data_IF_644902320834
#
_entry.id   IF_644902320834
#
_cell.length_a   1.000
_cell.length_b   1.000
_cell.length_c   1.000
_cell.angle_alpha   90.00
_cell.angle_beta   90.00
_cell.angle_gamma   90.00
#
_symmetry.space_group_name_H-M   'P 1'
#
loop_
_entity.id
_entity.type
_entity.pdbx_description
1 polymer ?
#
# COMPACT_ATOMS: atom_id res chain seq x y z
N UNK A 1 -6.90 19.03 -22.65
CA UNK A 1 -7.54 19.55 -21.23
C UNK A 1 -7.35 18.61 -20.17
N UNK A 2 -6.96 18.83 -19.21
CA UNK A 2 -6.96 18.11 -17.84
C UNK A 2 -8.31 18.16 -17.57
N UNK A 3 -9.20 17.08 -16.94
CA UNK A 3 -10.40 16.73 -16.18
C UNK A 3 -10.25 16.82 -15.10
N UNK A 4 -9.32 16.98 -14.19
CA UNK A 4 -8.81 16.51 -12.77
C UNK A 4 -9.16 17.83 -12.01
N UNK A 5 -9.86 17.48 -11.31
CA UNK A 5 -10.39 19.03 -10.24
C UNK A 5 -8.93 19.34 -9.56
N UNK A 6 -8.72 20.76 -9.14
CA UNK A 6 -7.17 21.26 -9.30
C UNK A 6 -7.77 21.00 -7.59
N UNK A 7 -8.67 20.31 -6.71
CA UNK A 7 -8.44 19.82 -5.75
C UNK A 7 -8.53 18.21 -5.06
N UNK A 8 -8.76 17.64 -6.36
CA UNK A 8 -8.66 16.28 -6.59
C UNK A 8 -6.97 15.70 -5.87
N UNK A 9 -7.28 14.64 -4.83
CA UNK A 9 -6.36 14.17 -4.50
C UNK A 9 -5.53 13.13 -5.31
N UNK A 10 -4.20 13.12 -5.68
CA UNK A 10 -3.44 12.21 -6.18
C UNK A 10 -2.57 11.62 -5.87
N UNK A 11 -1.71 10.80 -6.60
CA UNK A 11 -0.44 10.35 -6.10
C UNK A 11 0.17 10.95 -5.72
N UNK A 12 0.91 12.40 -6.19
CA UNK A 12 1.85 13.50 -5.94
C UNK A 12 1.16 14.01 -4.58
N UNK A 13 0.03 14.12 -4.06
CA UNK A 13 -0.46 14.57 -3.37
C UNK A 13 -0.47 13.82 -2.27
N UNK A 14 -0.37 12.10 -2.22
CA UNK A 14 -0.45 11.31 -1.40
C UNK A 14 1.00 11.05 -0.54
N UNK A 15 2.55 11.20 -1.79
CA UNK A 15 3.73 10.80 -1.42
C UNK A 15 3.94 12.22 -0.24
N UNK A 16 3.28 13.35 -0.71
CA UNK A 16 3.73 14.34 0.20
C UNK A 16 3.72 14.32 1.24
N UNK A 17 2.44 14.05 1.48
CA UNK A 17 1.59 14.18 3.26
C UNK A 17 2.66 12.96 3.62
N UNK A 18 2.92 11.63 3.16
CA UNK A 18 3.81 11.05 3.63
C UNK A 18 4.98 11.48 4.13
N UNK A 19 5.62 11.99 3.18
CA UNK A 19 7.15 12.39 3.44
C UNK A 19 7.09 13.96 4.66
N UNK A 20 5.84 14.74 4.33
CA UNK A 20 5.69 15.32 5.72
C UNK A 20 5.58 14.85 7.15
N UNK A 21 4.86 13.58 7.24
CA UNK A 21 4.47 12.91 8.69
C UNK A 21 6.24 12.35 8.58
N UNK A 22 6.67 11.89 7.66
CA UNK A 22 8.39 11.11 8.31
C UNK A 22 9.22 12.26 8.34
N UNK A 23 9.09 13.43 7.59
CA UNK A 23 9.95 14.58 8.45
C UNK A 23 10.06 14.85 9.87
N UNK A 24 8.78 14.61 10.56
CA UNK A 24 8.36 14.87 12.07
C UNK A 24 9.28 13.44 12.68
N UNK A 25 9.20 12.93 12.03
CA UNK A 25 10.06 11.36 13.02
C UNK A 25 9.21 11.07 14.20
N UNK A 26 7.85 11.06 13.41
CA UNK A 26 7.01 10.20 15.13
C UNK A 26 7.30 8.62 15.55
N UNK A 27 6.39 8.66 16.31
CA UNK A 27 6.31 7.01 16.62
C UNK A 27 5.59 6.37 15.49
N UNK A 28 5.61 4.99 15.47
CA UNK A 28 4.96 3.88 14.37
C UNK A 28 3.58 4.37 14.31
N UNK A 29 2.72 4.60 15.16
CA UNK A 29 1.68 4.05 15.26
C UNK A 29 1.24 5.72 14.93
N UNK A 30 1.91 6.65 15.21
CA UNK A 30 1.17 8.44 14.48
C UNK A 30 1.99 8.51 12.97
N UNK A 31 2.56 7.44 12.44
CA UNK A 31 2.83 7.19 11.08
C UNK A 31 1.93 6.39 10.45
N UNK A 32 1.14 5.28 11.00
CA UNK A 32 0.11 4.21 10.74
C UNK A 32 -1.24 5.57 10.55
N UNK A 33 -1.74 5.97 11.66
CA UNK A 33 -2.69 6.73 11.59
C UNK A 33 -2.77 7.70 10.32
N UNK A 34 -2.17 8.47 10.57
CA UNK A 34 -1.94 9.77 9.23
C UNK A 34 -1.77 9.31 7.95
N UNK A 35 -0.89 8.43 7.91
CA UNK A 35 -1.12 7.51 6.29
C UNK A 35 -2.11 7.37 5.98
N UNK A 36 -2.66 5.80 7.06
CA UNK A 36 -4.07 5.79 6.67
C UNK A 36 -5.21 6.58 6.70
N UNK A 37 -5.11 7.97 6.64
CA UNK A 37 -6.27 8.92 6.77
C UNK A 37 -5.90 9.43 5.02
N UNK A 38 -4.58 9.58 5.15
CA UNK A 38 -4.07 10.14 3.34
C UNK A 38 -4.83 9.05 2.27
N UNK A 39 -4.25 7.81 2.56
CA UNK A 39 -4.46 6.06 1.82
C UNK A 39 -6.27 6.33 1.87
N UNK A 40 -6.96 6.54 2.93
CA UNK A 40 -8.56 6.42 2.57
C UNK A 40 -8.73 7.47 1.41
N UNK A 41 -8.48 8.77 1.57
CA UNK A 41 -8.37 9.67 0.65
C UNK A 41 -7.89 9.78 -0.76
N UNK A 42 -7.24 8.80 -0.64
CA UNK A 42 -6.40 8.28 -2.17
C UNK A 42 -6.83 7.49 -2.74
N UNK A 43 -7.52 6.54 -2.43
CA UNK A 43 -8.40 5.31 -2.46
C UNK A 43 -10.11 6.05 -2.72
N UNK A 44 -10.32 7.46 -2.55
CA UNK A 44 -11.50 7.50 -2.98
C UNK A 44 -12.15 7.73 -3.70
N UNK A 45 -11.01 7.89 -4.97
CA UNK A 45 -11.12 7.85 -6.36
C UNK A 45 -9.78 7.51 -6.69
N UNK A 46 -10.07 6.57 -8.16
CA UNK A 46 -9.17 5.81 -8.64
C UNK A 46 -8.77 6.61 -10.09
N UNK A 47 -8.88 7.80 -10.23
CA UNK A 47 -8.52 8.20 -11.56
C UNK A 47 -7.08 8.65 -11.86
N UNK A 48 -6.78 8.71 -11.17
CA UNK A 48 -4.96 8.86 -10.36
C UNK A 48 -3.97 7.68 -11.15
N UNK A 49 -4.62 6.72 -10.84
CA UNK A 49 -4.06 5.50 -10.98
C UNK A 49 -4.22 5.17 -12.48
N UNK A 50 -3.07 4.62 -13.18
CA UNK A 50 -2.39 4.48 -14.45
C UNK A 50 -3.04 3.30 -14.82
N UNK A 51 -3.72 2.86 -15.47
CA UNK A 51 -3.84 1.72 -16.60
C UNK A 51 -2.82 0.86 -16.55
N UNK A 52 -2.09 1.08 -16.86
CA UNK A 52 -0.44 -0.05 -16.81
C UNK A 52 -0.32 -0.33 -15.32
N UNK A 53 -1.20 0.36 -14.43
CA UNK A 53 -0.51 -0.16 -12.83
C UNK A 53 -1.48 -0.77 -11.95
N UNK A 54 -2.82 -1.37 -13.03
CA UNK A 54 -3.64 -2.25 -12.91
C UNK A 54 -3.89 -3.82 -13.26
N UNK A 55 -3.01 -3.80 -14.48
CA UNK A 55 -2.20 -4.85 -14.99
C UNK A 55 -2.23 -5.79 -14.17
N UNK A 56 -2.98 -7.22 -13.75
CA UNK A 56 -2.35 -8.32 -13.11
C UNK A 56 -1.35 -9.17 -14.13
N UNK A 57 -0.97 -10.47 -13.34
CA UNK A 57 -0.72 -11.68 -14.06
C UNK A 57 -1.47 -12.29 -13.77
N UNK A 58 -1.63 -14.02 -14.22
CA UNK A 58 -2.35 -15.12 -14.55
C UNK A 58 -1.92 -15.75 -13.44
N UNK A 59 -0.45 -15.73 -13.37
CA UNK A 59 0.17 -16.77 -12.43
C UNK A 59 0.24 -16.08 -10.85
N UNK A 60 0.33 -15.16 -10.65
CA UNK A 60 0.74 -14.67 -9.11
C UNK A 60 0.08 -13.13 -9.22
N UNK A 61 0.13 -12.62 -8.08
CA UNK A 61 -0.26 -11.07 -7.80
C UNK A 61 0.92 -10.30 -8.26
N UNK A 62 0.74 -9.30 -8.55
CA UNK A 62 1.44 -8.44 -9.49
C UNK A 62 1.71 -7.10 -8.48
N UNK A 63 3.18 -6.47 -8.56
CA UNK A 63 3.70 -5.22 -7.77
C UNK A 63 3.93 -4.45 -8.52
N UNK A 64 3.18 -2.93 -8.89
CA UNK A 64 3.95 -1.91 -9.63
C UNK A 64 4.60 -1.16 -8.68
N UNK A 65 5.38 -0.80 -8.87
CA UNK A 65 6.15 0.53 -8.25
C UNK A 65 6.04 1.90 -8.35
N UNK A 66 5.06 2.60 -7.68
CA UNK A 66 4.02 3.71 -7.89
C UNK A 66 5.32 4.86 -7.68
N UNK A 67 6.05 4.95 -6.56
CA UNK A 67 6.70 5.44 -5.71
C UNK A 67 7.95 5.43 -5.15
N UNK A 68 9.08 5.73 -4.88
CA UNK A 68 10.49 5.40 -3.81
C UNK A 68 10.63 6.65 -3.45
N UNK A 69 10.88 6.81 -1.81
CA UNK A 69 11.38 8.20 -1.45
C UNK A 69 12.83 7.99 -1.89
N UNK A 70 12.86 9.77 -2.18
CA UNK A 70 15.02 9.67 -2.12
C UNK A 70 15.57 9.34 -1.14
N UNK A 71 15.10 9.52 0.19
CA UNK A 71 15.56 9.39 1.15
C UNK A 71 15.34 7.89 1.52
N UNK A 72 15.03 7.11 0.57
CA UNK A 72 14.91 5.41 1.20
C UNK A 72 13.91 5.11 2.30
N UNK A 73 13.10 5.92 2.93
CA UNK A 73 12.43 5.93 3.72
C UNK A 73 10.80 5.08 3.51
N UNK A 74 10.11 5.00 2.46
CA UNK A 74 9.52 4.19 2.25
C UNK A 74 9.22 3.95 0.58
N UNK A 75 8.36 2.95 0.20
CA UNK A 75 7.81 3.15 -0.98
C UNK A 75 6.16 3.22 -1.53
N UNK A 76 5.80 3.20 -2.80
CA UNK A 76 4.35 3.04 -2.91
C UNK A 76 3.88 2.47 -3.63
N UNK A 77 3.47 0.94 -4.17
CA UNK A 77 3.33 0.12 -4.86
C UNK A 77 1.57 0.09 -5.24
N UNK A 78 1.31 -0.33 -6.17
CA UNK A 78 -0.02 -1.01 -6.53
C UNK A 78 0.29 -2.42 -6.42
N UNK A 79 -0.87 -3.19 -5.98
CA UNK A 79 -1.06 -4.24 -5.92
C UNK A 79 -2.10 -5.26 -6.46
N UNK A 80 -1.61 -5.88 -7.40
CA UNK A 80 -2.90 -6.31 -8.35
C UNK A 80 -3.29 -8.02 -8.12
N UNK A 81 -4.16 -8.16 -7.37
CA UNK A 81 -4.96 -9.68 -7.37
C UNK A 81 -5.75 -10.55 -8.53
N UNK A 82 -5.25 -10.61 -9.12
CA UNK A 82 -6.41 -12.05 -9.73
C UNK A 82 -7.50 -12.35 -8.99
N UNK A 83 -8.65 -12.68 -9.07
CA UNK A 83 -9.53 -13.48 -8.60
C UNK A 83 -8.94 -15.04 -8.55
N UNK A 84 -8.44 -15.62 -7.07
CA UNK A 84 -8.10 -16.90 -6.58
C UNK A 84 -6.61 -16.64 -5.87
N UNK A 85 -5.97 -15.42 -6.34
CA UNK A 85 -4.58 -14.98 -6.10
C UNK A 85 -4.18 -14.40 -4.92
N UNK A 86 -3.40 -15.35 -3.90
CA UNK A 86 -3.02 -15.14 -2.91
C UNK A 86 -1.45 -14.81 -2.14
N UNK A 87 -0.79 -14.22 -1.44
CA UNK A 87 0.28 -14.37 -0.59
C UNK A 87 0.79 -15.73 0.27
N UNK A 88 1.76 -16.44 0.36
CA UNK A 88 2.36 -17.06 1.46
C UNK A 88 2.30 -15.76 3.15
N UNK A 89 1.72 -16.97 3.93
CA UNK A 89 1.83 -16.83 5.13
C UNK A 89 2.87 -15.62 5.52
N UNK A 90 3.10 -14.58 5.77
CA UNK A 90 4.65 -13.75 6.28
C UNK A 90 3.83 -12.48 6.96
N UNK A 91 5.12 -12.18 7.54
CA UNK A 91 4.70 -10.82 8.26
C UNK A 91 5.45 -10.10 7.22
N UNK A 92 5.47 -8.34 8.15
CA UNK A 92 5.93 -7.23 7.69
C UNK A 92 6.82 -6.46 8.75
N UNK A 93 8.17 -6.67 8.27
CA UNK A 93 9.29 -5.87 9.26
C UNK A 93 9.59 -4.52 9.71
N UNK A 94 8.22 -4.21 9.23
CA UNK A 94 8.10 -2.23 9.13
C UNK A 94 6.45 -2.06 8.85
N UNK A 95 6.17 -0.67 9.58
CA UNK A 95 4.93 -0.38 8.94
C UNK A 95 4.19 -0.40 7.73
N UNK A 96 3.49 -0.49 7.39
CA UNK A 96 2.50 -0.71 6.55
C UNK A 96 1.13 -0.02 6.35
N UNK A 97 0.77 0.16 5.35
CA UNK A 97 -0.79 1.09 5.31
C UNK A 97 -1.39 -0.02 3.80
N UNK A 98 -2.42 -0.33 3.48
CA UNK A 98 -3.26 -0.60 2.55
C UNK A 98 -4.38 -0.34 2.20
N UNK A 99 -4.77 0.54 1.15
CA UNK A 99 -5.63 0.54 1.03
C UNK A 99 -6.27 -0.13 -0.63
N UNK A 100 -7.54 -0.24 -0.67
CA UNK A 100 -8.45 -0.55 -1.13
C UNK A 100 -9.24 0.12 -2.56
N UNK A 101 -8.48 0.35 -3.63
CA UNK A 101 -9.14 0.85 -4.71
C UNK A 101 -10.13 -0.06 -5.59
N UNK A 102 -10.38 -1.16 -5.86
CA UNK A 102 -10.96 -1.43 -6.80
C UNK A 102 -11.21 -3.01 -6.07
N UNK A 103 -12.42 -3.59 -5.97
CA UNK A 103 -12.93 -4.72 -5.71
C UNK A 103 -12.78 -5.38 -4.40
N UNK A 104 -12.86 -6.20 -3.97
CA UNK A 104 -12.52 -6.84 -2.42
C UNK A 104 -11.45 -7.77 -2.12
N UNK A 105 -11.05 -7.56 -1.07
CA UNK A 105 -9.66 -8.28 -0.73
C UNK A 105 -9.75 -8.67 1.12
N UNK A 106 -9.53 -10.32 0.77
CA UNK A 106 -9.39 -10.68 2.08
C UNK A 106 -8.59 -11.20 2.68
N UNK A 107 -8.28 -10.67 3.76
CA UNK A 107 -7.20 -10.94 4.81
C UNK A 107 -7.44 -11.73 6.05
N UNK A 108 -6.27 -12.94 5.79
CA UNK A 108 -6.40 -13.58 7.13
C UNK A 108 -5.14 -13.33 7.96
N UNK A 109 -5.61 -13.04 8.97
CA UNK A 109 -4.46 -12.95 10.02
C UNK A 109 -4.26 -14.15 11.19
N UNK A 110 -2.80 -14.61 10.90
CA UNK A 110 -2.28 -15.94 11.75
C UNK A 110 -1.54 -15.82 12.66
N UNK A 111 -1.70 -15.82 14.22
CA UNK A 111 -0.38 -16.41 15.36
C UNK A 111 0.27 -17.22 15.40
N UNK A 112 1.68 -16.73 15.28
CA UNK A 112 2.90 -17.93 15.31
C UNK A 112 2.61 -18.40 16.66
N UNK A 113 2.85 -19.56 16.28
CA UNK A 113 2.63 -20.32 17.57
C UNK A 113 4.03 -21.52 18.39
N UNK A 114 5.17 -21.18 17.30
CA UNK A 114 6.51 -21.58 17.94
C UNK A 114 7.20 -20.44 18.40
N UNK A 115 7.97 -20.75 18.47
CA UNK A 115 9.69 -19.44 18.94
C UNK A 115 10.17 -18.62 17.46
N UNK A 116 9.56 -18.84 16.08
CA UNK A 116 10.03 -17.94 15.12
C UNK A 116 11.24 -18.78 14.53
N UNK A 117 11.90 -20.03 15.40
CA UNK A 117 13.14 -20.65 14.44
C UNK A 117 12.71 -21.34 13.23
N UNK A 118 11.55 -21.82 12.82
CA UNK A 118 11.16 -22.26 11.71
C UNK A 118 10.44 -21.24 11.13
N UNK A 119 11.34 -21.03 10.14
CA UNK A 119 10.37 -19.89 8.85
C UNK A 119 9.53 -20.70 8.02
N UNK A 120 8.04 -20.14 8.09
CA UNK A 120 6.89 -20.72 7.35
C UNK A 120 6.14 -21.65 7.95
N UNK A 121 6.41 -21.95 9.50
CA UNK A 121 5.71 -23.06 10.09
C UNK A 121 4.27 -22.22 10.78
N UNK A 122 3.45 -22.52 10.61
CA UNK A 122 2.07 -21.98 10.95
C UNK A 122 1.40 -23.24 11.37
#
# INVERSE_FOLDING_TARGET
>A
MSTASPNAFGLTDYVSAIEQVLDQRPANRIIIREVSKATKELCSDDRWLEERHRVGEPDRYTRHLLHRDPKNRFIVLSLVWQPGQMTPIHDHACWGVMGIVDNTLEEVCYDRLDDGSRPNFC
#
